data_IF_378067755875
#
_entry.id   IF_378067755875
#
_cell.length_a   1.000
_cell.length_b   1.000
_cell.length_c   1.000
_cell.angle_alpha   90.00
_cell.angle_beta   90.00
_cell.angle_gamma   90.00
#
_symmetry.space_group_name_H-M   'P 1'
#
loop_
_entity.id
_entity.type
_entity.pdbx_description
1 polymer ?
#
# COMPACT_ATOMS: atom_id res chain seq x y z
N UNK A 1 -9.58 28.13 -0.13
CA UNK A 1 -8.30 27.99 -0.90
C UNK A 1 -7.28 27.27 -2.15
N UNK A 2 -7.24 27.97 -2.61
CA UNK A 2 -7.00 26.33 -4.16
C UNK A 2 -5.72 25.69 -3.73
N UNK A 3 -5.48 24.33 -3.34
CA UNK A 3 -5.26 23.52 -2.91
C UNK A 3 -4.06 23.57 -4.54
N UNK A 4 -2.80 23.98 -4.42
CA UNK A 4 -1.77 23.99 -4.71
C UNK A 4 -1.66 22.42 -5.65
N UNK A 5 -2.16 22.30 -7.13
CA UNK A 5 -1.97 21.19 -7.71
C UNK A 5 -0.16 20.69 -7.93
N UNK A 6 1.00 21.54 -7.80
CA UNK A 6 2.01 21.13 -7.67
C UNK A 6 2.41 20.13 -7.00
N UNK A 7 1.89 21.04 -5.16
CA UNK A 7 1.93 20.76 -4.01
C UNK A 7 1.91 19.42 -3.87
N UNK A 8 0.54 18.85 -4.20
CA UNK A 8 -0.18 17.58 -4.18
C UNK A 8 0.67 16.46 -4.92
N UNK A 9 0.98 16.82 -6.02
CA UNK A 9 2.02 16.22 -6.47
C UNK A 9 3.63 15.70 -6.34
N UNK A 10 4.21 16.83 -5.79
CA UNK A 10 5.25 16.68 -4.76
C UNK A 10 4.87 15.66 -3.69
N UNK A 11 3.85 16.07 -3.28
CA UNK A 11 3.50 15.57 -1.59
C UNK A 11 3.36 14.15 -2.10
N UNK A 12 2.47 13.75 -2.45
CA UNK A 12 2.02 12.11 -3.43
C UNK A 12 3.20 11.75 -3.90
N UNK A 13 3.94 11.74 -4.50
CA UNK A 13 5.12 10.81 -4.68
C UNK A 13 6.59 11.07 -4.01
N UNK A 14 6.29 11.50 -2.77
CA UNK A 14 7.25 11.48 -1.66
C UNK A 14 6.47 10.48 -0.51
N UNK A 15 5.04 10.71 -0.34
CA UNK A 15 4.45 9.86 0.50
C UNK A 15 4.21 7.94 -0.05
N UNK A 16 4.30 8.16 -1.19
CA UNK A 16 3.78 6.69 -1.80
C UNK A 16 4.99 5.74 -1.61
N UNK A 17 6.64 5.85 -1.63
CA UNK A 17 7.18 4.50 -0.97
C UNK A 17 6.83 4.61 0.23
N UNK A 18 7.20 5.34 0.95
CA UNK A 18 6.62 4.67 2.83
C UNK A 18 5.34 4.52 2.85
N UNK A 19 4.08 4.60 1.78
CA UNK A 19 2.92 3.94 1.99
C UNK A 19 3.09 2.59 1.20
N UNK A 20 3.34 2.57 -0.11
CA UNK A 20 3.97 1.38 -0.82
C UNK A 20 4.53 0.13 0.20
N UNK A 21 5.89 0.25 0.43
CA UNK A 21 6.27 -0.54 1.59
C UNK A 21 6.34 -1.21 2.19
N UNK A 22 5.09 -0.84 3.22
CA UNK A 22 4.73 -1.90 4.15
C UNK A 22 3.69 -2.43 3.72
N UNK A 23 2.69 -2.14 2.42
CA UNK A 23 1.42 -2.43 1.87
C UNK A 23 2.22 -4.11 1.47
N UNK A 24 3.61 -3.86 0.09
CA UNK A 24 3.73 -4.87 -0.42
C UNK A 24 4.35 -6.26 1.03
N UNK A 25 5.16 -6.19 1.68
CA UNK A 25 5.70 -6.49 2.79
C UNK A 25 3.99 -7.33 3.20
N UNK A 26 3.07 -6.69 3.78
CA UNK A 26 1.86 -7.01 4.36
C UNK A 26 1.27 -8.22 3.33
N UNK A 27 1.39 -7.58 2.00
CA UNK A 27 0.68 -8.45 0.70
C UNK A 27 1.27 -9.54 0.40
N UNK A 28 2.59 -9.71 0.65
CA UNK A 28 3.42 -10.49 0.10
C UNK A 28 3.50 -11.84 1.34
N UNK A 29 3.90 -11.41 2.63
CA UNK A 29 3.64 -12.14 3.67
C UNK A 29 2.57 -13.08 4.03
N UNK A 30 0.82 -12.60 3.92
CA UNK A 30 0.03 -12.89 4.19
C UNK A 30 -0.11 -14.29 3.16
N UNK A 31 0.19 -13.38 1.81
CA UNK A 31 0.43 -14.93 0.26
C UNK A 31 0.62 -15.92 0.44
N UNK A 32 2.10 -15.53 1.14
CA UNK A 32 3.00 -16.59 1.48
C UNK A 32 2.59 -17.72 2.56
N UNK A 33 2.59 -16.70 3.58
CA UNK A 33 1.63 -17.83 4.87
C UNK A 33 0.53 -18.94 4.32
N UNK A 34 -0.10 -17.99 3.61
CA UNK A 34 -1.53 -18.94 3.04
C UNK A 34 -0.98 -20.31 2.13
N UNK A 35 -0.31 -20.13 1.33
CA UNK A 35 0.16 -20.79 0.32
C UNK A 35 1.24 -22.09 1.41
N UNK A 36 1.61 -21.53 2.13
CA UNK A 36 2.67 -22.46 3.12
C UNK A 36 1.59 -23.14 3.83
N UNK A 37 0.41 -22.71 4.38
CA UNK A 37 -0.36 -23.23 5.14
C UNK A 37 -1.41 -24.20 4.19
N UNK A 38 -1.52 -23.87 2.97
CA UNK A 38 -2.26 -24.86 2.11
C UNK A 38 -1.54 -26.23 2.09
N UNK A 39 0.13 -26.19 1.91
CA UNK A 39 1.05 -26.89 1.86
C UNK A 39 0.88 -27.89 2.64
N UNK A 40 0.32 -27.83 4.08
CA UNK A 40 0.72 -28.39 5.47
C UNK A 40 1.66 -27.83 6.63
N UNK A 41 2.62 -26.67 6.06
CA UNK A 41 3.25 -26.61 6.24
C UNK A 41 3.65 -24.99 7.11
N UNK A 42 2.63 -24.78 7.76
CA UNK A 42 1.91 -23.13 8.18
C UNK A 42 2.50 -22.92 9.46
N UNK A 43 2.95 -24.10 10.11
CA UNK A 43 3.44 -23.88 11.65
C UNK A 43 4.63 -23.29 11.35
N UNK A 44 5.98 -23.71 10.56
CA UNK A 44 7.11 -23.37 10.06
C UNK A 44 7.40 -21.75 9.66
N UNK A 45 6.10 -21.70 8.96
CA UNK A 45 6.60 -20.36 8.46
C UNK A 45 5.59 -19.48 9.08
N UNK A 46 5.22 -19.32 10.65
CA UNK A 46 4.77 -18.53 11.56
C UNK A 46 5.46 -16.60 11.53
N UNK A 47 6.96 -17.24 11.25
CA UNK A 47 7.18 -15.74 10.98
C UNK A 47 7.11 -15.17 9.85
N UNK A 48 6.50 -15.37 9.10
CA UNK A 48 5.61 -14.69 8.08
C UNK A 48 4.55 -13.53 8.87
N UNK A 49 3.81 -14.49 9.44
CA UNK A 49 2.94 -13.45 10.20
C UNK A 49 3.42 -12.91 11.06
N UNK A 50 4.49 -12.61 11.69
CA UNK A 50 4.69 -11.77 12.52
C UNK A 50 5.44 -10.40 11.72
N UNK A 51 6.30 -10.37 10.23
CA UNK A 51 6.22 -9.89 9.42
C UNK A 51 5.15 -9.11 9.03
N UNK A 52 3.55 -9.67 8.60
CA UNK A 52 3.04 -9.45 8.14
C UNK A 52 1.82 -8.73 9.19
N UNK A 53 2.50 -8.62 10.49
CA UNK A 53 1.75 -7.49 11.74
C UNK A 53 2.63 -6.55 11.58
N UNK A 54 4.14 -6.63 11.17
CA UNK A 54 4.69 -5.35 10.80
C UNK A 54 6.22 -5.16 12.49
N UNK A 55 5.71 -6.85 12.88
CA UNK A 55 6.94 -7.44 13.71
C UNK A 55 8.12 -8.13 12.55
N UNK A 56 9.38 -6.85 12.40
CA UNK A 56 10.08 -7.31 11.48
C UNK A 56 11.41 -8.07 12.46
N UNK A 57 11.06 -8.94 13.73
CA UNK A 57 11.96 -9.60 14.61
C UNK A 57 12.82 -8.17 15.25
N UNK A 58 13.87 -7.23 14.60
CA UNK A 58 14.85 -6.11 14.76
C UNK A 58 13.85 -5.12 15.87
N UNK A 59 12.70 -4.58 15.24
CA UNK A 59 12.17 -3.65 15.49
C UNK A 59 10.48 -4.44 15.28
N UNK A 60 9.94 -3.78 16.52
CA UNK A 60 8.47 -3.99 16.58
C UNK A 60 7.34 -2.62 16.15
N UNK A 61 7.28 -3.07 14.98
CA UNK A 61 6.10 -1.69 14.52
C UNK A 61 4.27 -2.31 15.06
N UNK A 62 4.56 -3.51 15.13
CA UNK A 62 3.00 -3.54 15.28
C UNK A 62 1.62 -3.19 15.46
N UNK A 63 1.91 -2.06 16.51
CA UNK A 63 1.07 -0.68 16.55
C UNK A 63 0.82 0.27 15.85
N UNK A 64 1.55 0.40 14.46
CA UNK A 64 1.69 1.71 14.07
C UNK A 64 1.70 0.89 12.53
N UNK A 65 1.79 -0.10 11.93
CA UNK A 65 2.22 -0.81 11.31
C UNK A 65 0.50 -1.33 10.16
N UNK A 66 -0.55 -1.86 10.99
CA UNK A 66 -1.81 -1.81 10.24
C UNK A 66 -2.36 -0.34 10.38
N UNK A 67 -2.17 0.49 10.69
CA UNK A 67 -2.61 1.80 10.13
C UNK A 67 -1.87 2.36 9.52
N UNK A 68 -0.57 2.56 8.78
CA UNK A 68 0.30 2.83 7.53
C UNK A 68 -0.46 2.35 6.79
N UNK A 69 -1.09 1.03 6.68
CA UNK A 69 -1.24 0.08 5.57
C UNK A 69 -2.64 0.53 5.27
N UNK A 70 -3.29 0.68 6.37
CA UNK A 70 -4.80 1.07 5.91
C UNK A 70 -5.11 2.73 5.77
N UNK A 71 -4.57 3.30 5.92
CA UNK A 71 -4.37 4.91 5.56
C UNK A 71 -3.46 5.16 4.26
N UNK A 72 -2.50 4.23 4.15
CA UNK A 72 -1.99 4.19 2.94
C UNK A 72 -2.44 4.02 1.75
N UNK A 73 -3.21 2.83 1.78
CA UNK A 73 -4.05 2.01 0.81
C UNK A 73 -5.08 3.32 0.66
N UNK A 74 -5.83 3.62 1.15
CA UNK A 74 -7.04 4.30 1.64
C UNK A 74 -6.48 5.87 0.69
N UNK A 75 -4.94 6.46 1.11
CA UNK A 75 -4.59 7.45 0.31
C UNK A 75 -4.68 7.73 -1.44
N UNK A 76 -4.00 6.03 -1.70
CA UNK A 76 -3.05 5.66 -3.05
C UNK A 76 -4.74 5.56 -3.73
N UNK A 77 -5.75 4.74 -2.91
CA UNK A 77 -6.98 4.64 -3.65
C UNK A 77 -7.67 5.50 -4.45
N UNK A 78 -7.52 6.58 -3.40
CA UNK A 78 -8.55 7.91 -3.24
C UNK A 78 -7.71 8.61 -4.19
N UNK A 79 -6.68 8.97 -4.13
CA UNK A 79 -5.48 9.83 -5.35
C UNK A 79 -5.28 8.85 -6.68
N UNK A 80 -5.42 8.12 -6.62
CA UNK A 80 -5.50 6.95 -8.37
C UNK A 80 -6.96 7.24 -8.81
N UNK A 81 -7.62 7.23 -7.76
CA UNK A 81 -9.47 7.11 -8.22
C UNK A 81 -9.78 8.74 -9.16
N UNK A 82 -9.31 9.78 -8.79
CA UNK A 82 -9.15 11.25 -8.73
C UNK A 82 -8.54 10.84 -10.25
N UNK A 83 -6.97 10.55 -10.24
CA UNK A 83 -6.39 10.62 -11.11
C UNK A 83 -6.84 9.97 -12.80
N UNK A 84 -7.44 8.78 -12.25
CA UNK A 84 -8.27 8.29 -12.88
C UNK A 84 -9.25 8.91 -13.90
N UNK A 85 -10.02 9.34 -13.42
CA UNK A 85 -11.27 10.72 -13.29
C UNK A 85 -10.46 11.46 -14.24
N UNK A 86 -9.85 12.48 -13.59
CA UNK A 86 -9.48 13.31 -14.30
C UNK A 86 -8.54 13.24 -15.71
N UNK A 87 -8.02 11.75 -15.99
CA UNK A 87 -7.36 11.70 -16.87
C UNK A 87 -8.03 11.28 -18.56
N UNK A 88 -9.69 11.48 -18.14
CA UNK A 88 -10.27 10.53 -19.45
C UNK A 88 -10.14 11.86 -20.60
N UNK A 89 -9.90 11.03 -21.59
CA UNK A 89 -9.61 11.64 -22.76
C UNK A 89 -10.20 12.50 -23.40
N UNK A 90 -10.55 13.36 -23.70
CA UNK A 90 -11.38 14.64 -24.00
C UNK A 90 -11.12 14.43 -25.72
N UNK A 91 -12.47 13.83 -26.04
CA UNK A 91 -12.24 13.32 -27.47
C UNK A 91 -12.11 14.30 -28.32
N UNK A 92 -10.93 14.65 -29.01
CA UNK A 92 -9.79 15.30 -30.12
C UNK A 92 -11.10 15.25 -31.30
N UNK A 93 -12.08 16.54 -31.07
CA UNK A 93 -12.99 16.55 -32.24
C UNK A 93 -12.01 16.98 -33.49
N UNK A 94 -11.23 16.27 -34.25
CA UNK A 94 -10.59 16.74 -35.56
C UNK A 94 -11.74 17.35 -36.53
N UNK A 95 -11.48 18.72 -36.85
CA UNK A 95 -11.98 19.55 -37.53
C UNK A 95 -11.03 19.57 -39.08
#
# INVERSE_FOLDING_TARGET
MALNKRFLRKLHRSLVPIMVAPLLITVLSGTLFQLAALSGRGIDFLWLLNLHKGNLGFMNLERIYPFLNGLGLLLLIVSGAVMWWTTRPKKRQST
#
